data_IF_984685843403
#
_entry.id   IF_984685843403
#
_cell.length_a   1.000
_cell.length_b   1.000
_cell.length_c   1.000
_cell.angle_alpha   90.00
_cell.angle_beta   90.00
_cell.angle_gamma   90.00
#
_symmetry.space_group_name_H-M   'P 1'
#
loop_
_entity.id
_entity.type
_entity.pdbx_description
1 polymer ?
#
# COMPACT_ATOMS: atom_id res chain seq x y z
N UNK A 1 14.86 -20.61 1.04
CA UNK A 1 15.33 -19.81 1.32
C UNK A 1 16.24 -18.64 0.99
N UNK A 2 15.97 -17.30 0.97
CA UNK A 2 17.02 -16.50 0.09
C UNK A 2 17.96 -16.46 0.98
N UNK A 3 19.48 -15.98 0.86
CA UNK A 3 20.09 -16.10 1.34
C UNK A 3 21.35 -14.17 1.27
N UNK A 4 20.84 -13.54 1.65
CA UNK A 4 21.39 -11.92 1.60
C UNK A 4 22.32 -11.37 2.44
N UNK A 5 23.66 -11.58 1.62
CA UNK A 5 24.87 -10.85 2.05
C UNK A 5 24.51 -9.62 3.00
N UNK A 6 25.63 -9.50 4.42
CA UNK A 6 25.38 -7.96 5.15
C UNK A 6 26.56 -6.85 4.36
N UNK A 7 26.25 -6.40 2.87
CA UNK A 7 27.29 -5.38 2.76
C UNK A 7 27.19 -3.95 3.19
N UNK A 8 28.53 -3.50 3.30
CA UNK A 8 28.38 -1.95 4.19
C UNK A 8 27.58 -0.91 3.33
N UNK A 9 26.59 -0.17 3.55
CA UNK A 9 26.06 0.70 2.74
C UNK A 9 24.18 0.04 2.09
N UNK A 10 24.38 -1.10 2.40
CA UNK A 10 22.86 -1.53 2.40
C UNK A 10 21.87 -1.73 3.01
N UNK A 11 20.53 -1.28 2.13
CA UNK A 11 19.24 -0.86 3.42
C UNK A 11 18.67 -2.16 3.06
N UNK A 12 18.10 -3.01 3.82
CA UNK A 12 17.18 -4.50 3.62
C UNK A 12 15.46 -3.92 4.06
N UNK A 13 15.00 -3.50 3.15
CA UNK A 13 13.09 -3.47 4.11
C UNK A 13 12.35 -4.78 3.14
N UNK A 14 11.61 -5.52 4.00
CA UNK A 14 10.53 -6.26 3.83
C UNK A 14 9.50 -6.43 4.30
N UNK A 15 8.64 -7.18 4.07
CA UNK A 15 7.35 -7.51 5.07
C UNK A 15 7.39 -8.06 5.84
N UNK A 16 7.30 -8.13 7.27
CA UNK A 16 7.05 -9.00 8.71
C UNK A 16 6.63 -10.38 8.31
N UNK A 17 5.25 -10.26 8.19
CA UNK A 17 4.87 -11.84 7.83
C UNK A 17 6.00 -12.79 7.41
N UNK A 18 6.92 -12.56 6.41
CA UNK A 18 7.77 -13.21 5.76
C UNK A 18 9.08 -13.74 6.90
N UNK A 19 8.59 -14.81 7.33
CA UNK A 19 9.63 -15.40 7.87
C UNK A 19 10.92 -15.18 7.63
N UNK A 20 11.90 -14.61 8.42
CA UNK A 20 13.50 -14.01 8.40
C UNK A 20 14.14 -14.49 9.74
N UNK A 21 15.54 -14.22 9.54
CA UNK A 21 16.53 -14.02 10.57
C UNK A 21 17.54 -14.01 10.36
N UNK A 22 18.70 -13.90 11.10
CA UNK A 22 20.08 -13.30 11.13
C UNK A 22 20.65 -14.47 11.01
N UNK A 23 22.26 -15.20 10.08
CA UNK A 23 22.96 -15.78 10.55
C UNK A 23 23.93 -15.53 11.46
N UNK A 24 24.02 -15.88 12.67
CA UNK A 24 25.37 -15.89 13.91
C UNK A 24 26.73 -15.11 12.78
N UNK A 25 27.08 -14.72 13.79
CA UNK A 25 28.66 -13.72 13.26
C UNK A 25 29.34 -14.33 14.24
N UNK A 26 30.98 -15.18 13.65
CA UNK A 26 31.62 -15.78 14.48
C UNK A 26 33.21 -14.89 13.77
N UNK A 27 34.35 -15.05 15.01
CA UNK A 27 35.44 -14.57 14.52
C UNK A 27 36.10 -13.34 14.80
N UNK A 28 34.89 -11.94 15.03
CA UNK A 28 35.43 -10.90 15.09
C UNK A 28 36.15 -10.65 16.46
N UNK A 29 37.09 -10.68 16.98
CA UNK A 29 37.72 -10.28 18.09
C UNK A 29 38.27 -8.66 17.90
N UNK A 30 38.28 -8.55 16.96
CA UNK A 30 38.58 -6.81 16.65
C UNK A 30 37.07 -6.29 16.36
N UNK A 31 36.81 -4.88 16.86
CA UNK A 31 35.15 -4.32 16.88
C UNK A 31 35.28 -3.77 14.91
N UNK A 32 36.44 -3.19 14.41
CA UNK A 32 36.43 -3.19 13.14
C UNK A 32 35.90 -3.82 12.00
N UNK A 33 35.64 -5.37 12.58
CA UNK A 33 35.70 -6.32 11.82
C UNK A 33 33.69 -6.82 12.45
N UNK A 34 33.24 -6.33 13.08
CA UNK A 34 32.09 -6.22 13.73
C UNK A 34 30.88 -5.93 12.27
N UNK A 35 29.85 -6.80 12.54
CA UNK A 35 28.74 -6.39 11.87
C UNK A 35 27.65 -5.42 12.94
N UNK A 36 27.83 -3.91 12.10
CA UNK A 36 27.65 -2.87 12.72
C UNK A 36 25.51 -3.00 11.99
N UNK A 37 24.41 -3.08 12.50
CA UNK A 37 23.13 -2.72 11.57
C UNK A 37 22.54 -2.02 12.46
N UNK A 38 21.72 -0.72 11.74
CA UNK A 38 20.63 -0.31 12.01
C UNK A 38 19.52 -0.88 11.95
N UNK A 39 18.52 -1.41 12.59
CA UNK A 39 17.01 -1.94 12.52
C UNK A 39 15.75 -1.10 13.03
N UNK A 40 14.72 -1.14 12.57
CA UNK A 40 13.57 0.14 12.60
C UNK A 40 12.67 -0.55 12.50
N UNK A 41 11.38 -0.19 12.69
CA UNK A 41 9.97 -0.79 12.06
C UNK A 41 9.85 1.05 11.57
N UNK A 42 9.17 0.99 10.28
CA UNK A 42 8.29 2.19 9.80
C UNK A 42 7.32 2.87 10.80
N UNK A 43 6.91 3.98 11.02
CA UNK A 43 6.16 4.31 11.79
C UNK A 43 5.06 4.04 11.35
N UNK A 44 3.71 4.07 12.31
CA UNK A 44 1.95 4.14 11.73
C UNK A 44 1.94 4.50 10.36
N UNK A 45 1.26 3.75 9.44
CA UNK A 45 0.71 4.40 8.07
C UNK A 45 -0.05 5.70 8.09
N UNK A 46 0.67 6.78 7.26
CA UNK A 46 0.27 8.09 7.77
C UNK A 46 0.00 8.52 5.81
N UNK A 47 -1.03 9.22 5.60
CA UNK A 47 -0.94 9.71 4.37
C UNK A 47 0.49 10.84 4.46
N UNK A 48 0.87 10.61 3.48
CA UNK A 48 2.50 10.75 2.76
C UNK A 48 2.23 12.24 1.63
N UNK A 49 2.79 13.40 1.56
CA UNK A 49 2.19 14.08 0.93
C UNK A 49 3.92 14.56 -0.24
N UNK A 50 3.63 14.59 -1.19
CA UNK A 50 4.91 14.95 -1.83
C UNK A 50 4.56 16.44 -2.89
N UNK A 51 5.65 17.05 -3.57
CA UNK A 51 5.59 18.17 -4.20
C UNK A 51 5.09 19.68 -3.40
N UNK A 52 4.03 20.14 -4.20
CA UNK A 52 3.44 21.45 -3.65
C UNK A 52 2.76 21.47 -2.53
N UNK A 53 2.02 19.72 -2.50
CA UNK A 53 1.68 19.63 -1.03
C UNK A 53 2.57 19.98 0.15
N UNK A 54 3.53 19.16 -0.12
CA UNK A 54 4.94 19.14 1.15
C UNK A 54 5.17 20.94 1.90
N UNK A 55 4.48 21.82 1.39
CA UNK A 55 4.82 23.04 2.18
C UNK A 55 3.69 23.37 2.18
N UNK A 56 2.55 23.70 1.45
CA UNK A 56 1.27 24.51 1.28
C UNK A 56 0.27 23.59 2.62
N UNK A 57 0.16 24.27 3.24
CA UNK A 57 -1.49 24.24 4.64
C UNK A 57 -2.57 23.73 3.85
N UNK A 58 -2.59 25.32 2.70
CA UNK A 58 -4.16 25.47 2.39
C UNK A 58 -4.07 24.07 1.39
N UNK A 59 -3.07 23.73 0.79
CA UNK A 59 -3.46 22.84 -0.40
C UNK A 59 -3.90 20.74 0.12
N UNK A 60 -2.85 21.25 1.46
CA UNK A 60 -3.03 19.39 2.45
C UNK A 60 -4.20 20.05 2.48
N UNK A 61 -4.86 20.33 3.30
CA UNK A 61 -6.07 20.65 3.75
C UNK A 61 -7.37 20.44 2.52
N UNK A 62 -7.25 21.12 1.09
CA UNK A 62 -7.86 20.39 0.25
C UNK A 62 -8.37 18.95 -0.10
N UNK A 63 -6.86 18.45 -0.28
CA UNK A 63 -6.26 17.13 -0.62
C UNK A 63 -6.85 16.00 0.74
N UNK A 64 -6.91 16.72 1.78
CA UNK A 64 -7.06 15.65 2.83
C UNK A 64 -8.84 15.91 2.57
N UNK A 65 -9.88 17.26 2.66
CA UNK A 65 -10.99 17.46 2.45
C UNK A 65 -11.38 16.28 1.38
N UNK A 66 -11.07 16.87 0.12
CA UNK A 66 -11.46 15.26 -0.67
C UNK A 66 -11.61 13.99 -0.46
N UNK A 67 -10.17 13.73 -0.02
CA UNK A 67 -9.38 11.99 0.16
C UNK A 67 -10.82 11.58 1.46
N UNK A 68 -10.83 12.43 2.13
CA UNK A 68 -11.93 11.92 3.03
C UNK A 68 -13.32 11.69 2.81
N UNK A 69 -13.64 12.76 1.99
CA UNK A 69 -15.01 12.28 1.08
C UNK A 69 -14.52 10.60 0.57
N UNK A 70 -14.21 10.91 -0.84
CA UNK A 70 -13.41 9.55 -1.13
C UNK A 70 -13.50 8.46 -0.29
N UNK A 71 -12.90 8.55 0.97
CA UNK A 71 -12.94 7.49 1.55
C UNK A 71 -14.30 6.67 2.20
N UNK A 72 -15.19 7.67 2.33
CA UNK A 72 -16.93 7.30 2.95
C UNK A 72 -17.19 5.97 1.91
N UNK A 73 -17.49 5.93 0.72
CA UNK A 73 -17.90 5.33 -0.29
C UNK A 73 -16.58 3.82 -0.33
N UNK A 74 -15.95 3.94 -0.40
CA UNK A 74 -14.65 2.61 -0.30
C UNK A 74 -14.79 2.07 1.13
N UNK A 75 -15.19 2.87 2.18
CA UNK A 75 -14.80 1.92 3.61
C UNK A 75 -16.68 1.35 3.24
N UNK A 76 -16.99 1.58 3.25
CA UNK A 76 -18.76 1.48 2.68
C UNK A 76 -19.32 -0.06 1.86
N UNK A 77 -18.22 0.34 0.10
CA UNK A 77 -17.39 -1.08 -0.09
C UNK A 77 -17.13 -2.13 0.17
N UNK A 78 -15.99 -1.81 1.15
CA UNK A 78 -15.52 -2.76 1.63
C UNK A 78 -16.11 -3.37 2.89
N UNK A 79 -17.15 -2.65 3.56
CA UNK A 79 -17.75 -3.04 4.37
C UNK A 79 -19.00 -3.83 4.58
N UNK A 80 -19.41 -3.78 2.76
CA UNK A 80 -20.90 -4.69 2.34
C UNK A 80 -20.47 -6.40 2.90
N UNK A 81 -19.40 -6.45 2.75
CA UNK A 81 -19.09 -8.17 2.74
C UNK A 81 -19.27 -8.30 1.41
N UNK A 82 -19.78 -7.70 0.38
CA UNK A 82 -19.99 -8.25 -0.66
C UNK A 82 -18.14 -9.39 -1.86
N UNK A 83 -17.44 -7.97 -1.17
CA UNK A 83 -15.86 -8.60 -1.25
C UNK A 83 -15.29 -9.53 -0.36
N UNK A 84 -14.46 -10.75 -0.69
CA UNK A 84 -14.02 -11.52 0.25
C UNK A 84 -12.78 -10.70 1.06
N UNK A 85 -12.67 -10.63 2.57
CA UNK A 85 -11.85 -10.41 3.43
C UNK A 85 -10.27 -10.47 3.11
N UNK A 86 -9.24 -9.44 3.27
CA UNK A 86 -8.23 -9.58 2.70
C UNK A 86 -7.29 -9.21 4.15
N UNK A 87 -6.13 -9.48 4.29
CA UNK A 87 -4.93 -9.31 5.53
C UNK A 87 -4.27 -8.42 4.96
N UNK A 88 -3.28 -7.36 5.70
CA UNK A 88 -2.06 -7.27 4.78
C UNK A 88 -2.11 -5.48 5.11
N UNK A 89 -1.28 -5.03 4.30
CA UNK A 89 -0.93 -3.59 3.88
C UNK A 89 -0.92 -3.38 2.05
N UNK A 90 -1.53 -2.10 1.94
CA UNK A 90 -1.21 -1.53 0.77
C UNK A 90 -1.03 0.04 0.85
N UNK A 91 0.03 0.55 0.06
CA UNK A 91 -0.04 1.94 0.20
C UNK A 91 -0.15 2.52 -1.17
N UNK A 92 -1.25 3.21 -1.58
CA UNK A 92 -1.41 3.70 -3.13
C UNK A 92 -1.25 5.02 -3.30
N UNK A 93 -0.29 5.31 -4.14
CA UNK A 93 0.57 6.83 -4.86
C UNK A 93 -0.48 7.22 -5.71
N UNK A 94 -0.63 8.27 -5.48
CA UNK A 94 -1.84 9.22 -6.55
C UNK A 94 -1.56 10.25 -6.64
N UNK A 95 -0.81 10.62 -8.08
CA UNK A 95 -0.25 11.34 -8.83
C UNK A 95 -1.46 12.97 -9.57
N UNK A 96 -1.67 14.10 -9.15
CA UNK A 96 -2.60 14.70 -9.77
C UNK A 96 -2.25 15.62 -11.02
N UNK A 97 -2.82 15.74 -11.70
CA UNK A 97 -2.57 16.70 -13.12
C UNK A 97 -2.81 17.84 -12.65
N UNK A 98 -1.46 18.86 -12.58
CA UNK A 98 -1.84 20.40 -12.72
C UNK A 98 -2.96 21.00 -13.35
N UNK A 99 -3.35 20.87 -14.65
CA UNK A 99 -3.78 21.64 -15.55
C UNK A 99 -5.63 20.89 -14.93
N UNK A 100 -6.01 20.07 -14.48
CA UNK A 100 -7.49 19.87 -14.36
C UNK A 100 -7.52 19.59 -13.24
N UNK A 101 -6.27 19.19 -12.47
CA UNK A 101 -6.65 18.60 -10.55
C UNK A 101 -7.35 17.19 -10.66
N UNK A 102 -7.39 16.73 -12.00
CA UNK A 102 -7.95 14.76 -11.73
C UNK A 102 -6.60 14.11 -11.55
N UNK A 103 -7.12 12.77 -11.10
CA UNK A 103 -6.12 11.73 -10.92
C UNK A 103 -5.75 11.79 -11.97
N UNK A 104 -3.99 11.96 -12.35
CA UNK A 104 -3.20 11.13 -13.68
C UNK A 104 -2.71 9.80 -13.38
N UNK A 105 -2.62 9.68 -12.85
CA UNK A 105 -1.89 8.34 -12.16
C UNK A 105 -2.30 7.62 -11.16
N UNK A 106 -2.97 6.37 -9.90
CA UNK A 106 -2.70 5.85 -9.50
C UNK A 106 -1.78 4.56 -9.29
N UNK A 107 -1.29 4.32 -8.38
CA UNK A 107 -0.32 2.80 -8.10
C UNK A 107 0.15 2.50 -6.98
N UNK A 108 -0.03 0.86 -6.54
CA UNK A 108 0.59 0.64 -5.31
C UNK A 108 1.88 0.57 -5.74
N UNK A 109 2.62 1.48 -4.40
CA UNK A 109 3.97 1.65 -3.85
C UNK A 109 4.37 0.46 -2.44
N UNK A 110 3.56 -0.17 -2.14
CA UNK A 110 3.58 -1.16 -1.50
C UNK A 110 2.56 -2.18 -1.10
N UNK A 111 2.52 -3.57 -1.64
CA UNK A 111 1.23 -4.42 -1.89
C UNK A 111 2.04 -5.33 -0.75
N UNK A 112 0.86 -6.35 -0.03
CA UNK A 112 1.31 -6.73 0.98
C UNK A 112 0.05 -7.68 1.37
N UNK A 113 -1.42 -7.40 -0.03
CA UNK A 113 -2.67 -8.06 0.52
C UNK A 113 -2.43 -9.73 0.33
N UNK A 114 -3.23 -10.47 1.14
CA UNK A 114 -3.11 -11.26 0.63
C UNK A 114 -5.01 -11.63 1.65
N UNK A 115 -5.50 -12.78 0.66
CA UNK A 115 -7.07 -13.49 1.07
C UNK A 115 -6.71 -14.00 2.32
N UNK A 116 -8.00 -13.63 2.97
CA UNK A 116 -7.90 -13.82 4.51
C UNK A 116 -8.63 -15.15 4.22
N UNK A 117 -7.08 -16.56 5.25
CA UNK A 117 -7.32 -17.89 5.16
C UNK A 117 -8.64 -18.07 5.62
N UNK A 118 -9.33 -17.31 6.79
CA UNK A 118 -10.65 -17.87 7.47
C UNK A 118 -11.90 -17.11 6.51
N UNK A 119 -11.75 -16.30 4.80
CA UNK A 119 -13.24 -16.28 4.71
C UNK A 119 -13.17 -16.59 3.36
N UNK A 120 -12.94 -18.14 3.07
CA UNK A 120 -13.18 -18.71 1.77
C UNK A 120 -13.91 -18.60 1.37
N UNK A 121 -14.87 -18.53 0.19
CA UNK A 121 -16.02 -17.77 -0.37
C UNK A 121 -16.56 -18.93 -1.69
N UNK A 122 -15.13 -20.12 -2.17
CA UNK A 122 -15.49 -21.06 -3.06
C UNK A 122 -15.57 -20.59 -4.22
N UNK A 123 -16.12 -20.07 -5.34
CA UNK A 123 -16.54 -20.87 -6.34
C UNK A 123 -17.61 -20.12 -6.46
N UNK A 124 -17.65 -18.58 -6.94
CA UNK A 124 -18.69 -17.39 -7.45
C UNK A 124 -19.81 -17.32 -8.71
N UNK A 125 -19.24 -18.04 -9.39
CA UNK A 125 -19.60 -18.42 -11.14
C UNK A 125 -19.01 -19.13 -12.02
N UNK A 126 -19.69 -19.22 -12.87
CA UNK A 126 -18.62 -20.18 -14.07
C UNK A 126 -18.31 -18.94 -15.58
N UNK A 127 -17.33 -19.04 -15.84
CA UNK A 127 -16.77 -18.29 -17.16
C UNK A 127 -17.53 -18.76 -18.55
N UNK A 128 -17.32 -18.25 -19.12
CA UNK A 128 -18.34 -18.21 -21.00
C UNK A 128 -17.90 -19.62 -21.38
N UNK A 129 -16.45 -20.68 -20.93
CA UNK A 129 -16.25 -21.43 -21.09
C UNK A 129 -17.48 -22.74 -20.17
N UNK A 130 -17.87 -22.55 -19.25
CA UNK A 130 -18.27 -23.16 -18.34
C UNK A 130 -17.29 -23.68 -17.02
N UNK A 131 -15.73 -22.89 -17.09
CA UNK A 131 -15.12 -23.29 -16.05
C UNK A 131 -15.48 -22.36 -14.75
N UNK A 132 -15.33 -23.27 -13.74
CA UNK A 132 -15.49 -22.33 -12.24
C UNK A 132 -14.39 -21.41 -12.08
N UNK A 133 -15.28 -20.14 -11.91
CA UNK A 133 -14.57 -18.79 -11.34
C UNK A 133 -14.56 -18.85 -9.82
N UNK A 134 -12.66 -18.64 -9.26
CA UNK A 134 -13.06 -18.40 -7.61
C UNK A 134 -12.99 -16.91 -7.45
N UNK A 135 -13.21 -16.70 -6.56
CA UNK A 135 -13.41 -15.47 -5.73
C UNK A 135 -11.56 -14.88 -5.53
N UNK A 136 -11.60 -13.90 -6.14
CA UNK A 136 -10.10 -13.02 -5.74
C UNK A 136 -10.15 -11.80 -5.07
N UNK A 137 -10.63 -11.99 -3.68
CA UNK A 137 -10.51 -10.56 -2.44
C UNK A 137 -9.31 -9.68 -3.20
N UNK A 138 -8.38 -10.30 -3.38
CA UNK A 138 -6.87 -9.26 -3.35
C UNK A 138 -7.27 -8.68 -4.53
N UNK A 139 -7.68 -8.82 -5.67
CA UNK A 139 -7.82 -7.96 -6.87
C UNK A 139 -8.99 -7.56 -6.46
N UNK A 140 -10.25 -7.65 -6.54
CA UNK A 140 -11.39 -6.91 -5.98
C UNK A 140 -10.83 -5.70 -4.94
N UNK A 141 -10.56 -5.68 -3.47
CA UNK A 141 -10.33 -4.51 -3.31
C UNK A 141 -9.08 -3.40 -3.49
N UNK A 142 -8.59 -4.20 -4.26
CA UNK A 142 -7.24 -3.46 -4.98
C UNK A 142 -8.22 -2.62 -6.38
N UNK A 143 -9.11 -3.14 -6.98
CA UNK A 143 -9.89 -2.81 -8.13
C UNK A 143 -10.90 -1.52 -7.56
N UNK A 144 -11.53 -1.96 -6.42
CA UNK A 144 -11.82 -0.96 -5.76
C UNK A 144 -11.35 0.12 -4.93
N UNK A 145 -10.35 -0.08 -4.22
CA UNK A 145 -9.60 1.18 -3.97
C UNK A 145 -9.08 2.24 -5.49
N UNK A 146 -8.46 1.74 -6.58
CA UNK A 146 -8.17 2.19 -7.35
C UNK A 146 -9.18 3.14 -8.28
N UNK A 147 -10.59 2.38 -8.35
CA UNK A 147 -11.83 3.03 -8.45
C UNK A 147 -12.46 4.23 -8.12
N UNK A 148 -12.05 4.20 -6.55
CA UNK A 148 -12.89 5.14 -5.70
C UNK A 148 -11.48 6.30 -5.97
N UNK A 149 -10.79 5.97 -5.19
CA UNK A 149 -9.34 7.09 -5.54
C UNK A 149 -9.11 7.85 -6.83
N UNK A 150 -8.78 6.78 -7.99
CA UNK A 150 -9.02 7.38 -9.44
C UNK A 150 -9.94 8.40 -9.33
N UNK A 151 -11.04 8.48 -8.76
CA UNK A 151 -12.75 9.35 -8.91
C UNK A 151 -12.36 10.81 -8.41
N UNK A 152 -10.68 11.04 -7.77
CA UNK A 152 -10.34 12.18 -6.74
C UNK A 152 -10.32 13.38 -7.62
N UNK A 153 -11.15 14.39 -7.11
CA UNK A 153 -10.92 15.54 -8.08
C UNK A 153 -10.30 16.67 -6.87
N UNK A 154 -9.27 17.36 -7.31
CA UNK A 154 -8.66 18.69 -6.55
C UNK A 154 -8.74 19.95 -7.71
N UNK A 155 -8.40 21.48 -7.00
CA UNK A 155 -8.08 22.21 -7.59
C UNK A 155 -7.08 22.27 -8.69
N UNK A 156 -7.20 22.85 -9.88
CA UNK A 156 -6.52 23.68 -10.58
C UNK A 156 -5.59 24.42 -10.62
N UNK A 157 -4.57 23.89 -10.85
CA UNK A 157 -3.09 24.25 -10.14
C UNK A 157 -2.36 24.23 -9.64
N UNK A 158 -2.90 23.16 -8.58
CA UNK A 158 -2.20 22.49 -7.42
C UNK A 158 -1.57 20.98 -8.44
N UNK A 159 0.02 20.68 -7.92
CA UNK A 159 0.65 19.71 -8.56
C UNK A 159 0.94 19.02 -7.18
N UNK A 160 1.29 17.64 -7.25
CA UNK A 160 1.80 16.97 -6.50
C UNK A 160 1.01 15.52 -6.16
N UNK A 161 1.97 14.38 -5.44
CA UNK A 161 1.66 13.18 -5.23
C UNK A 161 1.44 13.28 -3.85
N UNK A 162 0.02 12.20 -2.88
CA UNK A 162 0.27 11.74 -2.36
C UNK A 162 0.51 10.34 -2.33
N UNK A 163 0.71 9.77 -0.94
CA UNK A 163 0.56 7.99 -0.63
C UNK A 163 -0.32 8.25 0.82
N UNK A 164 -1.49 7.13 0.22
CA UNK A 164 -2.64 6.41 0.76
C UNK A 164 -2.44 5.19 1.49
N UNK A 165 -1.85 4.97 2.90
CA UNK A 165 -1.94 4.17 3.60
C UNK A 165 -3.14 3.11 3.76
N UNK A 166 -3.31 2.45 3.35
CA UNK A 166 -4.57 1.14 4.06
C UNK A 166 -4.09 0.03 4.90
N UNK A 167 -4.45 -0.29 5.95
CA UNK A 167 -3.97 -1.84 7.22
C UNK A 167 -5.76 -2.66 6.93
N UNK A 168 -5.21 -3.47 6.38
CA UNK A 168 -6.25 -4.50 6.38
C UNK A 168 -5.83 -5.30 7.41
N UNK A 169 -6.78 -6.17 9.03
CA UNK A 169 -6.71 -6.81 9.68
C UNK A 169 -7.96 -8.09 9.99
#
# INVERSE_FOLDING_TARGET
>A
MRYIPPTFGRCIAFDPRIPHGVTPVFGANDPRHCRVVIHGWFAQPETTFFGDFEDDPEAKAEVLAVLNESLEPLIEALGTGEIGRVCGYLAVKIDFDEKNGSVSQCSAVCDTLVADPEDYRGVVGQDMEGRDVFEDPVSDVKLTVEENLGSIQISEGLSGSIVVPFVFT
#
